data_IF_014035231174
#
_entry.id   IF_014035231174
#
_cell.length_a   1.000
_cell.length_b   1.000
_cell.length_c   1.000
_cell.angle_alpha   90.00
_cell.angle_beta   90.00
_cell.angle_gamma   90.00
#
_symmetry.space_group_name_H-M   'P 1'
#
loop_
_entity.id
_entity.type
_entity.pdbx_description
1 polymer ?
#
# COMPACT_ATOMS: atom_id res chain seq x y z
N UNK A 1 -47.24 -28.37 34.32
CA UNK A 1 -46.58 -27.00 34.18
C UNK A 1 -45.69 -27.03 33.18
N UNK A 2 -45.99 -26.18 31.98
CA UNK A 2 -45.42 -26.37 30.92
C UNK A 2 -44.63 -25.19 30.55
N UNK A 3 -43.35 -25.17 31.24
CA UNK A 3 -42.61 -23.87 31.10
C UNK A 3 -42.39 -23.39 29.13
N UNK A 4 -42.47 -22.09 29.17
CA UNK A 4 -42.42 -21.66 27.53
C UNK A 4 -41.39 -21.01 28.02
N UNK A 5 -40.53 -21.35 27.29
CA UNK A 5 -39.05 -20.62 26.87
C UNK A 5 -39.45 -20.07 25.83
N UNK A 6 -39.54 -18.43 25.98
CA UNK A 6 -39.45 -17.42 25.18
C UNK A 6 -37.67 -17.43 24.73
N UNK A 7 -37.40 -17.56 23.21
CA UNK A 7 -36.42 -17.93 22.41
C UNK A 7 -36.55 -16.00 22.18
N UNK A 8 -35.89 -14.81 22.64
CA UNK A 8 -35.85 -13.59 22.06
C UNK A 8 -35.10 -13.35 20.58
N UNK A 9 -35.13 -13.62 19.64
CA UNK A 9 -34.69 -13.84 18.37
C UNK A 9 -34.87 -12.20 18.35
N UNK A 10 -33.43 -11.68 18.54
CA UNK A 10 -33.19 -10.16 18.51
C UNK A 10 -32.72 -10.01 16.67
N UNK A 11 -33.88 -9.60 16.26
CA UNK A 11 -33.71 -9.50 14.67
C UNK A 11 -32.45 -8.04 14.74
N UNK A 12 -31.16 -8.05 14.52
CA UNK A 12 -30.45 -6.99 14.17
C UNK A 12 -30.99 -6.84 12.88
N UNK A 13 -31.48 -5.82 12.53
CA UNK A 13 -31.59 -4.84 11.63
C UNK A 13 -30.46 -4.71 10.87
N UNK A 14 -29.60 -5.35 10.44
CA UNK A 14 -28.14 -5.21 10.35
C UNK A 14 -28.63 -4.52 8.99
N UNK A 15 -28.58 -2.81 8.91
CA UNK A 15 -28.24 -1.91 7.71
C UNK A 15 -26.82 -2.34 6.86
N UNK A 16 -26.92 -3.63 6.27
CA UNK A 16 -26.32 -4.15 5.02
C UNK A 16 -25.57 -3.32 4.19
N UNK A 17 -24.54 -2.41 4.92
CA UNK A 17 -23.89 -1.76 4.55
C UNK A 17 -22.59 -2.81 3.74
N UNK A 18 -22.61 -2.82 2.25
CA UNK A 18 -22.08 -3.93 2.00
C UNK A 18 -20.60 -3.02 1.49
N UNK A 19 -19.92 -3.65 2.61
CA UNK A 19 -18.39 -3.12 2.77
C UNK A 19 -17.63 -3.77 2.34
N UNK A 20 -16.68 -3.99 1.63
CA UNK A 20 -15.82 -4.98 1.58
C UNK A 20 -15.20 -5.85 2.39
N UNK A 21 -14.77 -6.89 1.76
CA UNK A 21 -13.63 -7.70 3.21
C UNK A 21 -12.70 -6.91 3.56
N UNK A 22 -12.34 -5.98 2.54
CA UNK A 22 -10.84 -5.09 3.09
C UNK A 22 -11.53 -4.00 4.14
N UNK A 23 -12.74 -3.41 3.83
CA UNK A 23 -13.06 -3.02 5.11
C UNK A 23 -13.32 -3.37 6.21
N UNK A 24 -14.28 -4.41 6.21
CA UNK A 24 -14.43 -5.18 7.46
C UNK A 24 -12.78 -5.48 7.99
N UNK A 25 -12.04 -5.86 7.87
CA UNK A 25 -10.54 -6.38 7.92
C UNK A 25 -9.95 -4.50 8.58
N UNK A 26 -10.38 -3.32 7.79
CA UNK A 26 -9.95 -2.18 8.41
C UNK A 26 -10.35 -2.06 9.76
N UNK A 27 -11.58 -2.20 9.68
CA UNK A 27 -12.30 -2.03 10.79
C UNK A 27 -12.08 -2.69 12.22
N UNK A 28 -11.76 -4.16 11.71
CA UNK A 28 -11.20 -5.17 12.63
C UNK A 28 -9.72 -4.40 13.28
N UNK A 29 -8.92 -4.19 12.36
CA UNK A 29 -7.64 -3.91 12.78
C UNK A 29 -7.44 -2.58 13.60
N UNK A 30 -8.86 -1.79 13.55
CA UNK A 30 -8.65 -0.07 14.10
C UNK A 30 -8.92 -0.83 15.59
N UNK A 31 -10.00 -1.71 15.37
CA UNK A 31 -10.73 -2.51 17.07
C UNK A 31 -9.79 -2.66 17.83
N UNK A 32 -8.82 -3.53 17.42
CA UNK A 32 -8.13 -4.42 17.65
C UNK A 32 -6.07 -4.45 17.78
N UNK A 33 -6.16 -2.97 17.15
CA UNK A 33 -4.82 -2.68 17.56
C UNK A 33 -3.91 -2.34 18.69
N UNK A 34 -4.17 -2.23 19.36
CA UNK A 34 -3.82 -2.04 20.80
C UNK A 34 -3.76 -3.25 21.85
N UNK A 35 -4.17 -4.40 21.14
CA UNK A 35 -4.20 -5.52 21.69
C UNK A 35 -3.18 -6.85 21.12
N UNK A 36 -2.58 -7.55 22.22
CA UNK A 36 -2.20 -9.11 21.39
C UNK A 36 -2.63 -9.89 21.05
N UNK A 37 -4.02 -9.43 21.10
CA UNK A 37 -5.12 -10.69 20.32
C UNK A 37 -4.74 -10.32 18.57
N UNK A 38 -4.11 -8.80 18.25
CA UNK A 38 -4.17 -8.51 16.37
C UNK A 38 -2.93 -9.17 16.41
N UNK A 39 -2.24 -9.75 16.78
CA UNK A 39 -1.02 -10.78 16.10
C UNK A 39 -2.13 -12.31 16.03
N UNK A 40 -2.39 -12.65 16.66
CA UNK A 40 -3.75 -13.27 16.57
C UNK A 40 -4.25 -13.35 15.43
N UNK A 41 -5.08 -12.36 15.20
CA UNK A 41 -6.04 -11.89 14.33
C UNK A 41 -5.38 -12.08 12.92
N UNK A 42 -4.63 -11.12 12.40
CA UNK A 42 -3.53 -10.95 11.21
C UNK A 42 -3.10 -12.53 11.17
N UNK A 43 -2.74 -12.84 11.68
CA UNK A 43 -2.39 -14.21 11.69
C UNK A 43 -3.50 -15.27 10.89
N UNK A 44 -4.58 -15.13 11.60
CA UNK A 44 -5.93 -15.77 10.75
C UNK A 44 -5.96 -15.57 9.87
N UNK A 45 -6.45 -14.13 9.13
CA UNK A 45 -6.57 -13.51 8.32
C UNK A 45 -5.46 -13.77 6.88
N UNK A 46 -4.30 -14.37 7.33
CA UNK A 46 -3.31 -14.57 6.41
C UNK A 46 -3.87 -15.70 5.03
N UNK A 47 -4.30 -16.97 6.07
CA UNK A 47 -4.84 -17.88 5.00
C UNK A 47 -6.04 -17.87 4.63
N UNK A 48 -7.15 -16.78 5.07
CA UNK A 48 -8.39 -15.74 4.36
C UNK A 48 -7.68 -15.06 3.10
N UNK A 49 -6.32 -14.81 2.69
CA UNK A 49 -6.10 -13.17 1.79
C UNK A 49 -6.56 -13.82 0.55
N UNK A 50 -6.99 -15.13 0.22
CA UNK A 50 -6.91 -15.42 -1.00
C UNK A 50 -9.30 -14.66 -1.27
N UNK A 51 -9.77 -14.79 -0.19
CA UNK A 51 -11.58 -14.44 -0.26
C UNK A 51 -11.31 -13.17 -0.50
N UNK A 52 -10.37 -12.19 0.50
CA UNK A 52 -10.33 -10.65 -0.24
C UNK A 52 -10.14 -10.28 -1.57
N UNK A 53 -9.63 -11.22 -2.16
CA UNK A 53 -9.36 -11.67 -3.36
C UNK A 53 -10.48 -12.06 -4.62
N UNK A 54 -11.39 -11.02 -4.59
CA UNK A 54 -12.44 -11.75 -5.65
C UNK A 54 -12.14 -11.40 -6.94
N UNK A 55 -11.75 -12.01 -8.09
CA UNK A 55 -12.05 -12.17 -9.52
C UNK A 55 -13.26 -11.38 -9.59
N UNK A 56 -13.13 -9.98 -10.18
CA UNK A 56 -14.51 -9.31 -10.54
C UNK A 56 -15.43 -8.66 -9.61
N UNK A 57 -14.57 -8.36 -8.15
CA UNK A 57 -15.37 -7.56 -7.58
C UNK A 57 -15.21 -5.95 -8.01
N UNK A 58 -16.82 -5.29 -8.04
CA UNK A 58 -16.50 -4.15 -8.73
C UNK A 58 -15.51 -2.60 -8.37
N UNK A 59 -15.02 -2.45 -8.86
CA UNK A 59 -14.39 -1.71 -8.42
C UNK A 59 -14.71 -0.21 -8.09
N UNK A 60 -16.51 -0.39 -7.83
CA UNK A 60 -17.10 0.56 -7.59
C UNK A 60 -16.86 1.20 -6.25
N UNK A 61 -16.67 2.43 -6.48
CA UNK A 61 -17.55 3.52 -5.03
C UNK A 61 -18.78 2.69 -4.79
N UNK A 62 -19.29 1.93 -3.82
CA UNK A 62 -20.17 1.21 -3.54
C UNK A 62 -20.85 2.39 -2.34
N UNK A 63 -21.96 3.35 -2.79
CA UNK A 63 -22.15 4.59 -1.75
C UNK A 63 -21.19 5.35 -1.65
N UNK A 64 -20.53 5.92 -1.93
CA UNK A 64 -19.33 6.56 -1.63
C UNK A 64 -17.95 6.54 -1.22
N UNK A 65 -17.62 4.69 -1.40
CA UNK A 65 -16.50 3.86 -0.30
C UNK A 65 -15.84 3.32 -1.54
N UNK A 66 -14.41 3.63 -1.72
CA UNK A 66 -14.05 3.23 -2.78
C UNK A 66 -13.14 1.60 -1.58
N UNK A 67 -12.93 0.68 -3.24
CA UNK A 67 -13.12 -0.67 -2.79
C UNK A 67 -11.39 -0.45 -3.09
N UNK A 68 -10.48 -0.77 -1.87
CA UNK A 68 -9.16 -0.19 -1.50
C UNK A 68 -8.63 -1.47 -2.27
N UNK A 69 -8.83 -2.85 -1.99
CA UNK A 69 -8.05 -3.77 -3.19
C UNK A 69 -8.82 -3.59 -4.76
N UNK A 70 -7.81 -3.96 -5.71
CA UNK A 70 -8.16 -3.96 -7.15
C UNK A 70 -7.71 -5.08 -7.74
N UNK A 71 -8.54 -5.59 -8.29
CA UNK A 71 -8.12 -6.52 -9.24
C UNK A 71 -7.68 -6.77 -10.47
N UNK A 72 -5.82 -6.68 -10.44
CA UNK A 72 -5.10 -6.65 -11.85
C UNK A 72 -4.52 -7.72 -11.98
N UNK A 73 -5.39 -8.60 -12.91
CA UNK A 73 -5.31 -9.87 -13.44
C UNK A 73 -3.39 -9.89 -13.51
N UNK A 74 -3.19 -10.94 -13.31
CA UNK A 74 -1.62 -11.17 -13.15
C UNK A 74 -0.68 -10.57 -12.42
N UNK A 75 -1.17 -9.43 -11.49
CA UNK A 75 -0.47 -9.13 -10.57
C UNK A 75 -0.92 -9.49 -9.06
N UNK A 76 -0.09 -8.50 -8.15
CA UNK A 76 -1.25 -9.17 -6.52
C UNK A 76 -0.60 -8.10 -5.92
N UNK A 77 -1.43 -7.79 -4.79
CA UNK A 77 -0.83 -6.67 -3.33
C UNK A 77 -1.46 -5.36 -3.86
N UNK A 78 -2.03 -5.39 -4.94
CA UNK A 78 -2.47 -4.20 -5.77
C UNK A 78 -3.62 -3.58 -4.75
N UNK A 79 -3.83 -2.28 -4.87
CA UNK A 79 -4.71 -1.18 -3.75
C UNK A 79 -4.56 0.03 -3.76
N UNK A 80 -5.82 0.55 -4.07
CA UNK A 80 -5.63 2.35 -3.39
C UNK A 80 -4.92 2.48 -2.05
N UNK A 81 -3.82 3.34 -2.11
CA UNK A 81 -3.57 3.91 -0.22
C UNK A 81 -4.75 4.79 -0.23
N UNK A 82 -5.30 5.15 -0.76
CA UNK A 82 -6.14 6.70 -0.15
C UNK A 82 -8.18 5.86 -0.11
N UNK A 83 -9.05 6.67 0.27
CA UNK A 83 -10.38 6.38 0.29
C UNK A 83 -10.76 6.06 1.66
N UNK A 84 -9.51 5.54 2.54
CA UNK A 84 -10.18 5.17 3.92
C UNK A 84 -9.28 6.06 5.11
N UNK A 85 -8.27 6.30 4.71
CA UNK A 85 -7.01 7.46 5.93
C UNK A 85 -7.25 8.72 5.94
N UNK A 86 -8.51 9.34 4.89
CA UNK A 86 -8.58 10.67 4.92
C UNK A 86 -7.57 11.48 3.82
N UNK A 87 -7.05 10.11 3.04
CA UNK A 87 -6.38 10.38 1.06
C UNK A 87 -7.50 10.24 0.41
N UNK A 88 -7.16 10.93 -0.96
CA UNK A 88 -7.82 11.31 -2.31
C UNK A 88 -7.53 9.57 -2.41
N UNK A 89 -8.58 9.06 -3.00
CA UNK A 89 -8.45 7.93 -3.98
C UNK A 89 -8.33 8.78 -5.19
N UNK A 90 -8.12 7.14 -5.79
CA UNK A 90 -7.28 7.36 -7.54
C UNK A 90 -6.31 8.07 -8.29
N UNK A 91 -5.29 8.20 -7.15
CA UNK A 91 -4.59 9.12 -6.96
C UNK A 91 -2.83 8.09 -7.03
N UNK A 92 -2.63 7.58 -5.74
CA UNK A 92 -1.61 6.99 -6.10
C UNK A 92 -2.32 5.18 -5.31
N UNK A 93 -1.24 4.24 -5.92
CA UNK A 93 -1.85 3.02 -6.14
C UNK A 93 -0.01 2.00 -5.84
N UNK A 94 -0.44 0.85 -4.95
CA UNK A 94 1.01 0.37 -4.98
C UNK A 94 0.48 -1.00 -5.01
N UNK A 95 1.36 -2.01 -5.25
CA UNK A 95 1.07 -3.52 -5.62
C UNK A 95 2.70 -3.82 -5.71
N UNK A 96 2.30 -5.33 -6.03
CA UNK A 96 3.67 -6.54 -6.77
C UNK A 96 3.96 -6.13 -8.51
N UNK A 97 5.25 -6.54 -8.63
CA UNK A 97 5.59 -6.01 -9.84
C UNK A 97 4.75 -6.50 -10.83
N UNK A 98 4.47 -5.05 -12.23
CA UNK A 98 3.60 -5.97 -13.12
C UNK A 98 4.36 -6.89 -14.02
N UNK A 99 5.46 -6.71 -14.18
CA UNK A 99 5.95 -7.83 -14.92
C UNK A 99 7.33 -8.22 -13.82
N UNK A 100 7.06 -9.80 -14.26
CA UNK A 100 8.53 -10.60 -13.40
C UNK A 100 9.87 -10.90 -14.67
N UNK A 101 10.76 -11.24 -13.99
CA UNK A 101 12.05 -11.43 -14.38
C UNK A 101 11.74 -13.04 -15.13
N UNK A 102 11.77 -13.46 -16.34
CA UNK A 102 11.82 -14.64 -16.61
C UNK A 102 12.75 -15.80 -16.85
N UNK A 103 14.07 -14.91 -16.77
CA UNK A 103 15.61 -15.37 -17.07
C UNK A 103 16.07 -16.34 -15.57
N UNK A 104 16.07 -17.64 -15.80
CA UNK A 104 16.26 -18.29 -14.66
C UNK A 104 17.14 -18.38 -14.09
N UNK A 105 18.73 -17.62 -14.18
CA UNK A 105 19.76 -17.07 -13.39
C UNK A 105 19.54 -16.09 -12.66
N UNK A 106 18.84 -14.96 -13.00
CA UNK A 106 18.75 -13.35 -11.92
C UNK A 106 17.31 -14.44 -11.34
N UNK A 107 16.56 -15.03 -11.34
CA UNK A 107 15.59 -15.77 -10.62
C UNK A 107 16.52 -16.53 -9.62
N UNK A 108 17.53 -17.53 -9.52
CA UNK A 108 18.09 -18.09 -8.62
C UNK A 108 19.18 -17.46 -8.33
N UNK A 109 19.53 -16.53 -8.70
CA UNK A 109 20.40 -15.25 -7.48
C UNK A 109 19.23 -15.17 -7.14
N UNK A 110 18.42 -14.31 -7.01
CA UNK A 110 17.23 -13.86 -6.10
C UNK A 110 16.83 -14.62 -4.96
N UNK A 111 17.54 -15.61 -5.32
CA UNK A 111 16.76 -17.35 -4.63
C UNK A 111 15.11 -17.07 -4.58
N UNK A 112 14.85 -16.73 -5.90
CA UNK A 112 13.36 -17.00 -5.80
C UNK A 112 12.85 -17.38 -6.87
N UNK A 113 11.79 -18.55 -7.30
CA UNK A 113 10.87 -18.93 -8.80
C UNK A 113 10.57 -17.79 -9.54
N UNK A 114 10.29 -17.81 -10.30
CA UNK A 114 9.43 -17.20 -11.38
C UNK A 114 8.07 -17.35 -10.76
N UNK A 115 7.40 -15.83 -10.35
CA UNK A 115 6.48 -15.90 -9.82
C UNK A 115 5.66 -15.87 -11.15
N UNK A 116 4.60 -16.29 -11.10
CA UNK A 116 3.34 -15.68 -12.10
C UNK A 116 2.36 -14.41 -12.14
N UNK A 117 3.60 -13.22 -12.02
CA UNK A 117 3.53 -11.81 -11.77
C UNK A 117 3.95 -11.63 -13.01
N UNK A 118 2.69 -11.65 -13.88
CA UNK A 118 2.49 -10.68 -15.32
C UNK A 118 1.61 -10.28 -15.63
N UNK A 119 1.28 -8.94 -15.38
CA UNK A 119 -0.20 -8.39 -16.03
C UNK A 119 -0.45 -8.92 -17.34
N UNK A 120 -1.36 -9.26 -17.36
CA UNK A 120 -2.20 -10.08 -18.63
C UNK A 120 -2.68 -8.52 -19.52
N UNK A 121 -3.55 -9.34 -20.92
CA UNK A 121 -3.83 -8.18 -21.66
C UNK A 121 -4.79 -7.43 -20.90
N UNK A 122 -5.48 -8.27 -20.20
CA UNK A 122 -6.32 -7.81 -19.55
C UNK A 122 -6.07 -6.94 -17.64
N UNK A 123 -4.80 -7.14 -17.28
CA UNK A 123 -4.56 -6.71 -16.43
C UNK A 123 -4.55 -5.10 -16.82
N UNK A 124 -3.36 -5.09 -17.69
CA UNK A 124 -2.50 -3.58 -18.35
C UNK A 124 -4.32 -3.08 -18.52
N UNK A 125 -4.93 -3.52 -19.28
CA UNK A 125 -6.02 -2.80 -20.00
C UNK A 125 -6.75 -2.22 -18.28
N UNK A 126 -6.47 -2.86 -17.34
CA UNK A 126 -7.45 -2.24 -15.91
C UNK A 126 -6.58 -0.86 -15.62
N UNK A 127 -4.90 -1.53 -15.80
CA UNK A 127 -3.72 -0.29 -15.31
C UNK A 127 -3.84 0.98 -16.00
N UNK A 128 -4.16 1.01 -17.30
CA UNK A 128 -3.81 1.39 -18.27
C UNK A 128 -5.20 2.64 -18.40
N UNK A 129 -6.59 1.75 -19.21
CA UNK A 129 -7.66 2.44 -19.37
C UNK A 129 -8.34 3.07 -18.07
N UNK A 130 -8.70 1.58 -17.05
CA UNK A 130 -9.24 2.13 -16.16
C UNK A 130 -8.95 2.93 -14.81
N UNK A 131 -7.69 3.14 -14.95
CA UNK A 131 -6.72 3.45 -13.52
C UNK A 131 -6.50 4.65 -14.27
N UNK A 132 -6.11 4.95 -15.65
CA UNK A 132 -5.37 5.74 -15.90
C UNK A 132 -3.61 6.13 -15.52
N UNK A 133 -3.12 5.05 -15.16
CA UNK A 133 -1.97 5.15 -14.47
C UNK A 133 -0.94 5.74 -15.76
N UNK A 134 -0.26 6.93 -15.12
CA UNK A 134 0.62 7.80 -16.17
C UNK A 134 2.12 7.82 -15.33
N UNK A 135 2.15 7.27 -14.29
CA UNK A 135 3.84 7.42 -13.68
C UNK A 135 3.88 5.74 -13.14
N UNK A 136 4.57 4.75 -13.76
CA UNK A 136 5.00 3.37 -13.27
C UNK A 136 6.15 3.54 -12.55
N UNK A 137 6.01 3.87 -11.20
CA UNK A 137 7.07 4.12 -10.25
C UNK A 137 7.79 3.01 -9.57
N UNK A 138 9.04 2.03 -10.63
CA UNK A 138 9.48 1.15 -10.06
C UNK A 138 10.37 1.40 -8.97
N UNK A 139 10.81 0.27 -7.72
CA UNK A 139 11.43 0.73 -7.27
C UNK A 139 12.26 -0.51 -7.06
N UNK A 140 12.59 -1.47 -7.75
CA UNK A 140 13.52 -2.96 -8.35
C UNK A 140 14.97 -2.08 -8.14
N UNK A 141 16.15 -2.95 -8.12
CA UNK A 141 16.93 -2.98 -8.60
C UNK A 141 17.73 -3.26 -9.61
N UNK A 142 18.42 -3.09 -10.14
CA UNK A 142 18.92 -2.51 -11.68
C UNK A 142 19.08 -4.42 -12.27
N UNK A 143 18.84 -5.04 -11.63
CA UNK A 143 18.70 -6.96 -12.00
C UNK A 143 17.44 -7.29 -11.84
N UNK A 144 16.72 -6.88 -11.31
CA UNK A 144 15.28 -7.41 -10.82
C UNK A 144 14.24 -6.86 -12.32
N UNK A 145 14.31 -6.04 -12.87
CA UNK A 145 13.29 -5.69 -13.86
C UNK A 145 13.66 -6.12 -15.13
N UNK A 146 12.96 -7.09 -15.77
CA UNK A 146 13.00 -7.57 -16.74
C UNK A 146 13.38 -6.58 -17.99
N UNK A 147 12.70 -5.32 -17.88
CA UNK A 147 12.59 -4.31 -18.87
C UNK A 147 13.01 -2.98 -18.41
N UNK A 148 14.37 -2.67 -18.02
CA UNK A 148 14.92 -1.46 -16.92
C UNK A 148 14.32 -0.31 -17.56
N UNK A 149 13.99 -0.09 -19.08
CA UNK A 149 13.81 1.25 -19.88
C UNK A 149 12.55 1.36 -19.89
N UNK A 150 11.65 0.37 -19.96
CA UNK A 150 10.28 0.46 -20.40
C UNK A 150 9.12 0.14 -19.49
N UNK A 151 8.19 0.84 -19.56
CA UNK A 151 7.16 0.23 -18.44
C UNK A 151 6.07 -1.52 -19.00
N UNK A 152 5.57 -2.09 -18.93
CA UNK A 152 4.33 -3.07 -19.79
C UNK A 152 3.29 -2.21 -19.87
N UNK A 153 2.99 -0.77 -19.11
CA UNK A 153 2.20 -0.39 -19.00
C UNK A 153 1.84 0.26 -20.06
N UNK A 154 0.77 0.65 -20.84
CA UNK A 154 0.75 1.14 -22.27
C UNK A 154 0.28 2.49 -21.81
N UNK A 155 1.09 3.54 -22.49
CA UNK A 155 0.72 4.80 -21.89
C UNK A 155 1.04 5.46 -21.02
N UNK A 156 1.97 4.71 -19.64
CA UNK A 156 2.76 5.42 -18.74
C UNK A 156 3.93 5.77 -19.12
N UNK A 157 5.10 6.30 -18.12
CA UNK A 157 6.28 6.69 -18.25
C UNK A 157 6.30 5.95 -16.85
N UNK A 158 8.07 4.59 -17.35
CA UNK A 158 8.36 4.29 -16.55
C UNK A 158 9.40 5.26 -15.58
N UNK A 159 8.99 5.46 -14.29
CA UNK A 159 10.04 5.85 -13.57
C UNK A 159 10.51 5.10 -12.56
N UNK A 160 12.50 4.79 -12.72
CA UNK A 160 12.56 3.41 -11.86
C UNK A 160 14.09 4.32 -11.17
N UNK A 161 13.49 3.99 -9.74
CA UNK A 161 14.51 4.29 -8.54
C UNK A 161 14.42 3.01 -7.44
N UNK A 162 15.53 2.08 -7.85
CA UNK A 162 15.58 1.21 -6.90
C UNK A 162 15.95 1.89 -5.74
N UNK A 163 15.20 1.25 -4.66
CA UNK A 163 15.84 1.38 -3.07
C UNK A 163 16.26 0.40 -2.70
N UNK A 164 16.28 0.98 -0.96
CA UNK A 164 16.19 0.42 0.05
C UNK A 164 14.76 -0.23 0.55
N UNK A 165 14.92 -0.99 1.67
CA UNK A 165 13.70 -1.18 2.46
C UNK A 165 14.01 -0.18 4.04
N UNK A 166 12.38 -0.16 4.53
CA UNK A 166 12.63 0.11 6.11
C UNK A 166 13.16 1.25 6.32
N UNK A 167 14.06 1.04 7.40
CA UNK A 167 15.08 2.29 8.07
C UNK A 167 16.27 2.41 7.17
N UNK A 168 16.89 1.29 6.34
CA UNK A 168 17.63 1.60 4.90
C UNK A 168 17.07 2.62 4.15
N UNK A 169 16.08 2.95 3.89
CA UNK A 169 15.39 4.02 3.28
C UNK A 169 15.15 5.17 3.78
N UNK A 170 14.99 5.51 4.73
CA UNK A 170 14.97 6.55 5.95
C UNK A 170 16.06 7.11 5.73
N UNK A 171 17.52 6.28 5.88
CA UNK A 171 18.82 6.70 5.84
C UNK A 171 18.90 7.52 4.39
N UNK A 172 18.83 6.74 3.38
CA UNK A 172 19.02 7.57 1.98
C UNK A 172 17.92 8.41 1.85
N UNK A 173 18.28 9.89 2.10
CA UNK A 173 17.48 10.92 2.44
C UNK A 173 17.38 11.34 1.41
N UNK A 174 18.68 11.53 0.40
CA UNK A 174 18.57 12.10 -1.31
C UNK A 174 17.87 11.25 -1.61
N UNK A 175 17.72 9.78 -1.97
CA UNK A 175 16.93 9.15 -2.79
C UNK A 175 15.01 9.35 -2.50
N UNK A 176 15.08 9.04 -0.82
CA UNK A 176 13.60 9.78 -0.48
C UNK A 176 13.32 10.82 -0.85
N UNK A 177 13.59 11.83 -1.05
CA UNK A 177 13.77 13.34 -1.48
C UNK A 177 13.28 13.39 -3.20
N UNK A 178 14.47 12.60 -3.61
CA UNK A 178 13.84 11.93 -5.08
C UNK A 178 12.57 11.81 -5.67
N UNK A 179 12.29 10.64 -4.77
CA UNK A 179 10.98 9.88 -4.55
C UNK A 179 9.81 11.15 -4.59
N UNK A 180 9.95 11.46 -3.09
CA UNK A 180 9.00 12.64 -2.74
C UNK A 180 8.55 13.53 -3.71
N UNK A 181 9.42 14.56 -4.38
CA UNK A 181 9.29 15.05 -5.62
C UNK A 181 8.52 14.56 -6.71
N UNK A 182 8.56 12.96 -6.99
CA UNK A 182 7.40 12.67 -8.26
C UNK A 182 5.83 13.04 -7.86
N UNK A 183 5.58 13.21 -6.37
CA UNK A 183 4.18 13.30 -5.96
C UNK A 183 4.00 15.02 -5.73
N UNK A 184 4.88 16.13 -5.46
CA UNK A 184 4.95 17.06 -5.80
C UNK A 184 4.28 18.07 -7.11
N UNK A 185 4.65 16.49 -8.24
CA UNK A 185 4.02 16.66 -9.24
C UNK A 185 2.59 16.32 -10.07
N UNK A 186 1.85 17.32 -10.07
CA UNK A 186 -0.04 16.97 -10.75
C UNK A 186 0.31 16.39 -11.83
N UNK A 187 1.30 16.61 -12.49
CA UNK A 187 1.57 15.67 -14.12
C UNK A 187 1.94 14.15 -14.01
N UNK A 188 2.17 13.81 -13.06
CA UNK A 188 2.72 12.26 -12.61
C UNK A 188 1.11 11.46 -12.58
N UNK A 189 0.28 12.37 -11.70
CA UNK A 189 -0.91 11.10 -10.94
C UNK A 189 -1.48 10.78 -11.99
N UNK A 190 -2.55 9.55 -12.44
CA UNK A 190 -2.04 8.64 -10.79
C UNK A 190 -0.67 7.75 -11.16
N UNK A 191 -0.03 7.51 -9.81
CA UNK A 191 1.00 6.86 -9.63
C UNK A 191 0.93 5.04 -9.61
N UNK A 192 1.56 4.38 -9.93
CA UNK A 192 1.60 3.35 -9.48
C UNK A 192 2.97 3.15 -8.58
N UNK A 193 3.27 2.45 -7.31
CA UNK A 193 4.10 2.28 -6.41
C UNK A 193 4.27 1.13 -6.60
N UNK A 194 5.60 0.36 -7.09
CA UNK A 194 5.75 -1.19 -7.02
C UNK A 194 7.19 -1.61 -6.85
N UNK A 195 7.45 -2.60 -6.80
CA UNK A 195 8.69 -3.04 -6.15
C UNK A 195 8.32 -4.80 -6.83
N UNK A 196 9.14 -5.71 -6.24
CA UNK A 196 8.78 -6.91 -6.15
C UNK A 196 7.39 -7.68 -6.06
N UNK A 197 7.07 -7.79 -4.50
CA UNK A 197 5.64 -7.72 -3.58
C UNK A 197 4.92 -6.34 -3.43
N UNK A 198 5.50 -5.38 -3.87
CA UNK A 198 5.06 -4.42 -2.93
C UNK A 198 4.83 -4.56 -2.19
N UNK A 199 5.08 -5.10 -1.06
CA UNK A 199 5.34 -4.72 0.16
C UNK A 199 6.15 -3.95 1.05
N UNK A 200 7.94 -4.54 1.31
CA UNK A 200 8.80 -3.56 1.79
C UNK A 200 8.99 -2.28 1.25
N UNK A 201 9.70 -2.61 -0.15
CA UNK A 201 10.59 -1.08 -0.23
C UNK A 201 8.98 -0.10 -0.68
N UNK A 202 8.22 -0.68 -1.62
CA UNK A 202 6.78 0.05 -1.93
C UNK A 202 6.08 0.37 -0.31
N UNK A 203 6.14 -0.54 0.57
CA UNK A 203 5.40 -0.17 2.04
C UNK A 203 6.34 0.39 2.55
N UNK A 204 7.48 1.04 2.76
CA UNK A 204 8.88 1.82 3.10
C UNK A 204 8.26 3.64 2.27
N UNK A 205 8.33 3.17 1.17
CA UNK A 205 7.73 4.71 0.27
C UNK A 205 6.32 5.07 0.59
N UNK A 206 5.28 4.17 0.47
CA UNK A 206 4.33 4.28 1.25
C UNK A 206 3.76 4.91 2.61
N UNK A 207 4.60 4.30 3.44
CA UNK A 207 4.84 5.21 5.01
C UNK A 207 5.10 6.09 5.19
N UNK A 208 6.20 6.67 3.92
CA UNK A 208 6.48 7.96 4.07
C UNK A 208 5.94 9.04 3.60
N UNK A 209 4.97 8.80 2.42
CA UNK A 209 4.22 9.52 1.34
C UNK A 209 2.48 9.86 2.13
N UNK A 210 2.21 8.61 3.04
CA UNK A 210 1.07 8.91 3.80
C UNK A 210 1.73 9.37 5.14
N UNK A 211 2.09 9.12 6.20
CA UNK A 211 2.64 9.93 7.06
C UNK A 211 2.95 11.35 7.16
N UNK A 212 3.72 11.92 5.90
CA UNK A 212 3.78 12.81 5.45
C UNK A 212 2.61 13.93 4.96
N UNK A 213 1.77 13.34 4.84
CA UNK A 213 0.00 13.44 4.58
C UNK A 213 -0.64 13.78 5.43
N UNK A 214 -0.61 13.26 6.54
CA UNK A 214 -1.01 13.34 8.24
C UNK A 214 -2.01 11.92 8.55
N UNK A 215 -1.71 10.68 7.57
CA UNK A 215 -1.92 9.64 7.91
C UNK A 215 -1.81 9.44 9.37
N UNK A 216 -2.86 8.56 9.99
CA UNK A 216 -2.61 8.00 11.64
C UNK A 216 -1.59 6.92 11.79
N UNK A 217 -1.12 6.80 12.98
CA UNK A 217 -0.26 5.71 13.29
C UNK A 217 -0.93 4.23 12.81
N UNK A 218 -2.09 4.09 13.46
CA UNK A 218 -2.86 3.06 13.11
C UNK A 218 -2.79 2.71 11.38
N UNK A 219 -3.45 3.84 10.90
CA UNK A 219 -3.66 3.58 9.61
C UNK A 219 -2.46 3.45 8.85
N UNK A 220 -1.23 3.99 8.96
CA UNK A 220 -0.74 3.70 8.70
C UNK A 220 0.24 2.14 8.77
N UNK A 221 -0.41 1.69 10.01
CA UNK A 221 0.08 0.07 9.95
C UNK A 221 -0.60 -0.83 9.61
N UNK A 222 -1.92 -0.64 9.78
CA UNK A 222 -2.64 -1.15 8.82
C UNK A 222 -2.70 -1.61 6.90
N UNK A 223 -2.41 0.06 6.51
CA UNK A 223 -1.64 -0.34 4.68
C UNK A 223 -0.42 -0.97 5.07
N UNK A 224 0.14 -1.02 5.45
CA UNK A 224 1.58 -2.20 5.58
C UNK A 224 1.09 -3.33 5.83
N UNK A 225 -0.06 -4.16 6.61
CA UNK A 225 -0.35 -5.33 7.37
C UNK A 225 -1.35 -5.61 6.23
N UNK A 226 -1.84 -4.97 5.46
CA UNK A 226 -2.70 -5.07 4.46
C UNK A 226 -2.29 -6.40 3.52
N UNK A 227 -0.94 -6.37 2.92
CA UNK A 227 -0.06 -7.02 2.05
C UNK A 227 -0.07 -8.55 2.88
N UNK A 228 -0.76 -8.81 3.91
CA UNK A 228 -0.82 -10.11 4.48
C UNK A 228 -2.18 -10.83 3.99
N UNK A 229 -3.02 -10.36 3.53
CA UNK A 229 -4.09 -10.50 2.59
C UNK A 229 -3.67 -11.26 1.45
N UNK A 230 -2.40 -10.80 0.85
CA UNK A 230 -1.61 -10.81 -0.73
C UNK A 230 -0.77 -12.31 -0.53
N UNK A 231 -0.82 -12.85 -2.14
CA UNK A 231 0.25 -14.31 -1.96
C UNK A 231 1.97 -13.28 -1.80
N UNK A 232 1.76 -12.54 -1.15
CA UNK A 232 3.08 -12.49 -1.34
C UNK A 232 3.54 -12.99 0.26
N UNK A 233 2.05 -12.80 1.29
CA UNK A 233 2.68 -13.58 2.08
C UNK A 233 2.49 -12.17 3.87
N UNK A 234 2.42 -13.47 4.86
CA UNK A 234 2.53 -12.28 6.03
C UNK A 234 3.21 -10.94 6.14
N UNK A 235 2.55 -9.96 6.47
CA UNK A 235 3.43 -8.91 7.13
C UNK A 235 2.36 -8.06 8.81
N UNK A 236 3.39 -8.35 10.19
CA UNK A 236 2.39 -7.47 10.80
C UNK A 236 3.83 -6.48 11.50
N UNK A 237 2.79 -5.52 12.07
CA UNK A 237 4.01 -4.11 12.51
C UNK A 237 4.95 -4.84 13.37
N UNK A 238 4.40 -5.75 14.03
CA UNK A 238 5.41 -6.49 15.32
C UNK A 238 6.44 -7.64 15.05
N UNK A 239 6.31 -7.67 13.82
CA UNK A 239 7.35 -8.84 13.35
C UNK A 239 8.19 -8.35 13.34
N UNK A 240 9.60 -8.76 14.31
CA UNK A 240 11.02 -8.50 14.10
C UNK A 240 11.43 -7.03 14.25
N UNK A 241 12.20 -6.51 14.77
CA UNK A 241 12.65 -5.12 15.10
C UNK A 241 13.14 -4.70 13.83
N UNK A 242 13.48 -5.25 12.93
CA UNK A 242 14.42 -4.57 11.69
C UNK A 242 13.44 -4.51 10.76
N UNK A 243 11.90 -4.31 10.62
CA UNK A 243 11.19 -3.71 9.63
C UNK A 243 10.33 -3.13 10.19
N UNK A 244 9.05 -2.91 10.08
CA UNK A 244 7.98 -1.67 10.21
C UNK A 244 8.52 -1.07 11.67
N UNK A 245 8.42 -1.85 12.54
CA UNK A 245 8.41 -1.50 13.79
C UNK A 245 9.68 -0.35 14.16
N UNK A 246 10.46 -0.73 13.38
CA UNK A 246 12.09 -0.43 13.22
C UNK A 246 12.06 0.87 13.05
N UNK A 247 11.31 1.23 11.27
CA UNK A 247 11.13 2.49 10.66
C UNK A 247 10.05 3.72 11.22
N UNK A 248 8.79 3.19 12.01
CA UNK A 248 8.40 3.77 13.12
C UNK A 248 9.04 4.33 14.05
N UNK A 249 9.82 3.50 14.55
CA UNK A 249 10.45 3.88 16.00
C UNK A 249 11.75 5.26 15.59
N UNK A 250 12.05 4.92 14.27
CA UNK A 250 13.31 5.50 13.89
C UNK A 250 12.17 7.24 13.58
N UNK A 251 11.13 7.46 12.70
CA UNK A 251 10.41 8.05 12.67
C UNK A 251 10.26 8.61 13.86
N UNK A 252 9.60 8.29 14.88
CA UNK A 252 9.04 9.13 16.37
C UNK A 252 9.90 9.73 17.08
N UNK A 253 11.19 9.19 16.74
CA UNK A 253 12.45 9.91 17.27
C UNK A 253 13.05 11.15 16.44
N UNK A 254 12.13 11.57 15.28
CA UNK A 254 12.56 13.17 15.21
C UNK A 254 11.91 14.42 15.71
N UNK A 255 12.38 15.30 15.78
CA UNK A 255 11.88 16.46 16.37
C UNK A 255 10.46 16.56 15.34
N UNK A 256 9.59 17.14 16.48
CA UNK A 256 7.71 17.11 16.05
C UNK A 256 7.08 16.90 17.15
N UNK A 257 6.06 17.90 17.41
CA UNK A 257 4.80 17.64 18.43
C UNK A 257 4.13 16.24 18.10
N UNK A 258 3.70 16.43 16.71
CA UNK A 258 2.96 15.28 16.43
C UNK A 258 3.56 14.53 15.37
N UNK A 259 3.01 12.79 15.18
CA UNK A 259 3.62 11.99 14.41
C UNK A 259 4.12 13.15 12.56
N UNK A 260 2.87 13.54 12.34
CA UNK A 260 2.70 14.56 11.32
C UNK A 260 4.33 15.43 11.14
N UNK A 261 4.14 16.44 12.30
CA UNK A 261 5.10 17.27 12.31
C UNK A 261 6.81 16.22 12.15
N UNK A 262 6.80 15.48 12.78
CA UNK A 262 8.37 13.96 12.38
C UNK A 262 8.39 14.10 11.04
N UNK A 263 7.24 13.84 10.49
CA UNK A 263 7.43 13.63 8.47
C UNK A 263 7.97 14.42 8.14
N UNK A 264 6.90 15.83 8.44
CA UNK A 264 7.24 16.83 7.57
C UNK A 264 9.10 17.53 8.24
N UNK A 265 9.13 17.22 9.21
CA UNK A 265 10.82 17.74 9.31
C UNK A 265 11.81 16.97 9.07
N UNK A 266 11.37 15.56 8.65
CA UNK A 266 12.19 14.53 7.97
C UNK A 266 12.08 15.40 6.63
N UNK A 267 11.02 15.27 6.33
CA UNK A 267 11.21 16.09 4.63
C UNK A 267 11.70 16.67 4.27
N UNK A 268 11.43 17.70 5.11
CA UNK A 268 12.65 19.27 4.94
C UNK A 268 13.78 19.58 5.30
N UNK A 269 14.02 18.96 7.12
CA UNK A 269 14.98 18.89 7.34
C UNK A 269 16.07 17.70 6.93
N UNK A 270 15.89 16.80 6.44
CA UNK A 270 16.63 16.12 6.26
C UNK A 270 16.86 15.58 4.97
N UNK A 271 15.99 15.71 4.15
CA UNK A 271 15.99 15.46 2.93
C UNK A 271 16.08 15.83 1.81
N UNK A 272 15.51 17.97 2.81
CA UNK A 272 15.71 18.84 1.54
C UNK A 272 14.49 19.50 0.87
N UNK A 273 13.73 18.87 1.00
CA UNK A 273 12.16 19.42 0.35
C UNK A 273 11.91 20.91 1.01
N UNK A 274 11.88 21.68 0.22
CA UNK A 274 11.01 23.16 -0.10
C UNK A 274 9.92 23.01 0.73
N UNK A 275 9.16 23.77 1.83
CA UNK A 275 8.02 23.66 1.98
C UNK A 275 7.12 23.77 1.29
N UNK A 276 6.88 24.38 -0.12
CA UNK A 276 6.28 24.58 -1.07
C UNK A 276 6.16 22.89 -1.75
N UNK A 277 6.85 22.22 -1.82
CA UNK A 277 6.58 20.86 -2.29
C UNK A 277 5.91 19.99 -1.06
N UNK A 278 6.28 20.32 -0.27
CA UNK A 278 5.45 19.35 0.69
C UNK A 278 4.09 19.82 0.78
N UNK A 279 3.75 20.97 0.67
CA UNK A 279 2.05 21.84 0.55
C UNK A 279 2.03 21.13 -0.77
N UNK A 280 2.61 21.14 -1.75
CA UNK A 280 1.80 20.55 -3.11
C UNK A 280 1.95 19.12 -3.24
N UNK A 281 2.13 18.20 -2.37
CA UNK A 281 1.97 16.73 -1.90
C UNK A 281 0.75 16.35 -1.51
N UNK A 282 0.82 17.45 -0.14
CA UNK A 282 -0.34 17.57 0.56
C UNK A 282 -1.83 18.10 0.21
N UNK A 283 -1.63 18.82 -0.73
CA UNK A 283 -3.08 19.70 -1.37
C UNK A 283 -3.21 18.58 -2.89
N UNK A 284 -2.47 17.76 -3.34
CA UNK A 284 -2.67 16.92 -4.67
C UNK A 284 -3.80 16.01 -3.90
N UNK A 285 -2.88 14.92 -2.73
CA UNK A 285 -3.41 13.87 -2.52
C UNK A 285 -4.12 13.98 -1.05
N UNK A 286 -4.82 14.87 -0.22
CA UNK A 286 -5.42 15.29 0.81
C UNK A 286 -6.64 16.66 0.26
N UNK A 287 -6.18 17.13 -0.22
CA UNK A 287 -6.78 18.07 -1.09
C UNK A 287 -7.14 19.66 -0.15
N UNK A 288 -6.21 19.86 0.89
CA UNK A 288 -6.10 20.60 1.69
C UNK A 288 -5.19 21.55 1.69
#
# INVERSE_FOLDING_TARGET
MRMVIFSCVIFFAGFLFAGTLTDEFVGEARRVYVTPAYQSYTNSLVGRGRFLWRRGQPRADVGGRLVRWIDVEGTCNFRDIGGWNGLKTGLVYRGAEPNCHTNADVLARRGQKCHDLMATAKGLRVLSGELGIRTDLDLRGEHESPTPTETPIPGARLCRMPCGNYTNFLQNTKLAAKLLRIFADRGNYPVYIHCYGGADRTGSLAFLLEGLCGVSEVDLSIDYELTSFSRIGRRARFDKPYYYASMLAAMKKRPGATLRDKFENYAIGECGLSPREVSAIRRIIVGK
#
